data_IF_372829218236
#
_entry.id   IF_372829218236
#
_cell.length_a   1.000
_cell.length_b   1.000
_cell.length_c   1.000
_cell.angle_alpha   90.00
_cell.angle_beta   90.00
_cell.angle_gamma   90.00
#
_symmetry.space_group_name_H-M   'P 1'
#
loop_
_entity.id
_entity.type
_entity.pdbx_description
1 polymer ?
#
# COMPACT_ATOMS: atom_id res chain seq x y z
N UNK A 1 -8.31 -20.87 6.27
CA UNK A 1 -8.59 -19.44 6.00
C UNK A 1 -7.79 -19.11 7.60
N UNK A 2 -8.69 -19.50 8.68
CA UNK A 2 -8.21 -18.96 10.40
C UNK A 2 -6.61 -19.01 10.02
N UNK A 3 -6.26 -19.72 9.37
CA UNK A 3 -4.10 -20.30 9.73
C UNK A 3 -3.79 -19.04 8.88
N UNK A 4 -4.36 -18.27 7.96
CA UNK A 4 -3.68 -17.44 7.15
C UNK A 4 -3.89 -16.17 7.56
N UNK A 5 -5.45 -15.93 8.30
CA UNK A 5 -5.87 -14.67 9.50
C UNK A 5 -4.91 -14.65 10.40
N UNK A 6 -4.75 -15.43 10.86
CA UNK A 6 -3.54 -15.75 12.17
C UNK A 6 -2.38 -15.49 11.82
N UNK A 7 -1.48 -15.47 11.00
CA UNK A 7 -0.56 -15.45 10.59
C UNK A 7 -0.55 -13.67 10.05
N UNK A 8 -1.31 -13.37 8.99
CA UNK A 8 -1.74 -11.82 8.74
C UNK A 8 -1.23 -11.35 9.66
N UNK A 9 -2.48 -11.42 10.96
CA UNK A 9 -2.60 -10.54 12.14
C UNK A 9 -1.54 -10.78 12.93
N UNK A 10 -0.73 -11.59 13.11
CA UNK A 10 -0.08 -11.43 13.79
C UNK A 10 1.64 -11.13 13.45
N UNK A 11 2.03 -10.92 12.06
CA UNK A 11 3.03 -10.27 11.53
C UNK A 11 2.87 -8.83 11.04
N UNK A 12 1.28 -8.51 11.27
CA UNK A 12 1.21 -7.10 10.43
C UNK A 12 1.07 -6.21 12.35
N UNK A 13 0.40 -7.03 13.04
CA UNK A 13 1.13 -6.46 14.44
C UNK A 13 2.28 -6.26 14.89
N UNK A 14 2.83 -6.92 14.29
CA UNK A 14 4.87 -6.72 14.56
C UNK A 14 5.32 -6.07 13.73
N UNK A 15 4.90 -5.73 12.71
CA UNK A 15 5.23 -4.95 10.99
C UNK A 15 4.76 -3.65 11.91
N UNK A 16 3.51 -3.25 12.28
CA UNK A 16 2.73 -1.82 12.98
C UNK A 16 3.73 -1.84 13.61
N UNK A 17 4.21 -2.65 15.50
CA UNK A 17 5.43 -2.26 16.04
C UNK A 17 6.58 -1.58 15.36
N UNK A 18 7.23 -1.96 14.35
CA UNK A 18 8.27 -1.41 14.11
C UNK A 18 8.01 -0.40 13.30
N UNK A 19 7.16 -0.09 12.15
CA UNK A 19 7.00 1.05 11.69
C UNK A 19 6.44 2.62 12.64
N UNK A 20 5.78 2.22 13.89
CA UNK A 20 5.54 2.68 15.11
C UNK A 20 7.01 2.74 15.78
N UNK A 21 8.04 2.47 15.66
CA UNK A 21 9.12 2.47 16.64
C UNK A 21 9.37 2.46 17.98
N UNK A 22 8.13 1.32 18.20
CA UNK A 22 8.57 0.80 19.33
C UNK A 22 9.46 -0.57 19.02
N UNK A 23 9.65 -1.32 18.22
CA UNK A 23 10.99 -1.81 18.09
C UNK A 23 11.55 -1.46 16.70
N UNK A 24 13.16 -1.89 17.11
CA UNK A 24 14.15 -1.36 16.03
C UNK A 24 14.38 -1.84 15.24
N UNK A 25 14.63 -1.87 13.73
CA UNK A 25 15.12 -3.03 12.66
C UNK A 25 16.74 -2.70 12.76
N UNK A 26 17.23 -3.52 12.45
CA UNK A 26 18.50 -3.00 12.48
C UNK A 26 19.25 -2.99 11.09
N UNK A 27 19.78 -1.89 10.83
CA UNK A 27 20.13 -0.91 9.93
C UNK A 27 19.16 0.25 9.85
N UNK A 28 19.29 0.80 8.35
CA UNK A 28 18.65 2.75 8.14
C UNK A 28 17.64 2.65 8.47
N UNK A 29 16.99 3.47 9.26
CA UNK A 29 15.44 3.74 9.42
C UNK A 29 14.89 3.59 8.10
N UNK A 30 14.35 3.28 7.23
CA UNK A 30 13.32 3.15 6.12
C UNK A 30 11.82 4.30 6.58
N UNK A 31 11.43 4.11 7.87
CA UNK A 31 10.41 5.18 7.94
C UNK A 31 10.37 6.47 7.87
N UNK A 32 11.52 6.90 7.52
CA UNK A 32 12.14 8.61 7.70
C UNK A 32 11.46 9.49 6.28
N UNK A 33 11.71 8.25 5.12
CA UNK A 33 10.86 8.45 4.09
C UNK A 33 9.67 9.03 4.47
N UNK A 34 8.81 8.59 5.01
CA UNK A 34 6.99 8.75 5.56
C UNK A 34 7.49 10.38 6.40
N UNK A 35 7.78 10.01 7.62
CA UNK A 35 8.10 11.39 8.18
C UNK A 35 8.39 12.35 7.83
N UNK A 36 9.83 12.64 7.06
CA UNK A 36 10.38 13.67 6.87
C UNK A 36 10.02 14.06 4.73
N UNK A 37 10.10 12.86 4.27
CA UNK A 37 9.98 12.98 2.49
C UNK A 37 8.46 13.60 2.19
N UNK A 38 7.67 12.07 2.77
CA UNK A 38 6.07 12.52 2.19
C UNK A 38 5.36 13.24 3.33
N UNK A 39 5.80 13.97 4.60
CA UNK A 39 4.83 14.42 5.19
C UNK A 39 5.30 15.89 4.56
N UNK A 40 6.54 16.03 4.25
CA UNK A 40 7.13 17.43 3.43
C UNK A 40 6.31 17.63 2.26
N UNK A 41 5.96 16.53 1.50
CA UNK A 41 5.36 16.76 -0.07
C UNK A 41 3.58 17.16 0.32
N UNK A 42 3.02 16.36 1.45
CA UNK A 42 1.96 16.74 2.28
C UNK A 42 1.67 18.07 2.17
N UNK A 43 2.96 18.69 3.07
CA UNK A 43 2.49 20.23 3.28
C UNK A 43 2.38 21.15 2.12
N UNK A 44 2.89 20.50 1.06
CA UNK A 44 3.07 21.40 -0.51
C UNK A 44 1.93 21.13 -0.91
N UNK A 45 1.31 19.75 -1.03
CA UNK A 45 -0.16 19.23 -1.80
C UNK A 45 -1.29 20.09 -1.06
N UNK A 46 -1.25 19.93 0.40
CA UNK A 46 -2.00 20.57 0.97
C UNK A 46 -2.70 22.00 0.39
N UNK A 47 -1.47 22.96 -0.33
CA UNK A 47 -1.82 23.98 -0.69
C UNK A 47 -2.37 24.11 -2.40
N UNK A 48 -2.59 23.41 -2.73
CA UNK A 48 -2.95 22.91 -4.21
C UNK A 48 -2.20 23.50 -5.36
N UNK A 49 -0.70 23.19 -4.60
CA UNK A 49 0.59 22.98 -5.82
C UNK A 49 1.41 21.35 -5.50
N UNK A 50 1.98 21.38 -6.70
CA UNK A 50 2.86 20.08 -6.60
C UNK A 50 4.52 20.42 -5.87
N UNK A 51 5.02 19.65 -5.51
CA UNK A 51 6.88 20.13 -5.11
C UNK A 51 7.47 20.46 -6.25
N UNK A 52 7.41 20.76 -7.03
CA UNK A 52 7.89 21.61 -8.14
C UNK A 52 9.35 21.41 -8.73
N UNK A 53 10.12 22.07 -7.39
CA UNK A 53 11.45 22.06 -7.51
C UNK A 53 12.03 21.10 -6.48
N UNK A 54 11.30 19.95 -5.99
CA UNK A 54 12.14 18.71 -5.19
C UNK A 54 12.16 17.86 -6.46
N UNK A 55 13.25 17.59 -6.53
CA UNK A 55 14.12 16.35 -7.15
C UNK A 55 13.32 15.02 -6.65
N UNK A 56 13.15 15.09 -5.52
CA UNK A 56 12.94 13.30 -4.98
C UNK A 56 11.25 13.16 -5.20
N UNK A 57 10.72 14.41 -5.48
CA UNK A 57 9.26 13.97 -6.44
C UNK A 57 9.42 13.73 -7.45
N UNK A 58 9.09 12.28 -8.27
CA UNK A 58 9.62 11.34 -9.34
C UNK A 58 8.45 10.86 -9.77
N UNK A 59 7.21 10.98 -8.98
CA UNK A 59 5.61 10.66 -9.27
C UNK A 59 4.82 10.84 -10.27
N UNK A 60 3.64 10.08 -10.57
CA UNK A 60 2.88 10.35 -11.34
C UNK A 60 1.47 11.62 -10.82
N UNK A 61 0.80 12.33 -11.11
CA UNK A 61 0.01 13.25 -10.22
C UNK A 61 -0.81 12.46 -9.30
N UNK A 62 -1.13 11.36 -9.72
CA UNK A 62 -2.34 10.32 -8.63
C UNK A 62 -1.24 9.64 -7.55
N UNK A 63 0.25 9.86 -7.61
CA UNK A 63 0.10 9.60 -6.40
C UNK A 63 0.27 10.68 -5.37
N UNK A 64 -0.15 12.17 -5.17
CA UNK A 64 -0.85 12.87 -4.48
C UNK A 64 -1.73 12.40 -3.03
N UNK A 65 -2.75 11.64 -4.31
CA UNK A 65 -3.90 11.09 -3.57
C UNK A 65 -3.02 9.56 -2.49
N UNK A 66 -2.21 9.34 -2.64
CA UNK A 66 -1.45 8.83 -1.69
C UNK A 66 -0.95 9.68 -0.65
N UNK A 67 -0.81 10.36 -0.55
CA UNK A 67 0.45 11.25 0.23
C UNK A 67 -0.33 12.40 0.91
N UNK A 68 -1.83 12.66 0.27
CA UNK A 68 -2.58 13.44 1.33
C UNK A 68 -3.52 12.54 2.12
N UNK A 69 -3.66 11.67 1.70
CA UNK A 69 -4.60 10.23 1.94
C UNK A 69 -4.66 10.48 3.77
N UNK A 70 -3.07 10.64 4.11
CA UNK A 70 -3.52 10.93 5.96
C UNK A 70 -4.55 11.67 6.49
N UNK A 71 -4.91 13.02 5.40
CA UNK A 71 -5.77 13.78 6.24
C UNK A 71 -7.12 13.23 6.65
N UNK A 72 -7.41 12.04 5.81
CA UNK A 72 -8.85 11.04 6.78
C UNK A 72 -8.50 10.94 7.67
N UNK A 73 -7.46 10.76 8.22
CA UNK A 73 -7.32 10.87 9.94
C UNK A 73 -7.04 11.68 10.33
N UNK A 74 -7.62 12.86 11.08
CA UNK A 74 -6.69 14.12 11.13
C UNK A 74 -6.35 14.04 12.74
N UNK A 75 -7.33 12.70 13.54
CA UNK A 75 -7.24 12.47 14.82
C UNK A 75 -5.35 11.71 14.68
N UNK A 76 -4.98 11.58 14.12
CA UNK A 76 -3.75 10.72 13.83
C UNK A 76 -2.50 11.75 13.49
N UNK A 77 -1.26 11.38 14.18
CA UNK A 77 -0.06 12.12 13.03
C UNK A 77 -0.03 11.78 11.75
N UNK A 78 1.00 12.49 10.95
CA UNK A 78 0.76 12.36 9.15
C UNK A 78 1.33 10.91 9.69
N UNK A 79 2.57 10.51 9.98
CA UNK A 79 3.14 9.18 9.95
C UNK A 79 2.22 7.63 10.88
N UNK A 80 1.55 8.19 11.82
CA UNK A 80 0.67 6.82 12.29
C UNK A 80 -0.48 6.54 11.18
N UNK A 81 -0.70 8.17 10.39
CA UNK A 81 -2.12 8.21 9.70
C UNK A 81 -1.78 7.20 8.47
N UNK A 82 -0.74 7.30 8.21
CA UNK A 82 0.36 7.21 6.59
C UNK A 82 -0.09 5.18 6.78
N UNK A 83 0.64 4.79 7.74
CA UNK A 83 1.06 3.18 8.47
C UNK A 83 -0.26 2.40 8.72
N UNK A 84 -1.35 3.33 9.42
CA UNK A 84 -2.76 3.05 9.65
C UNK A 84 -3.63 2.72 7.58
N UNK A 85 -3.51 3.98 6.93
CA UNK A 85 -3.82 3.70 5.82
C UNK A 85 -3.03 2.44 5.03
N UNK A 86 -1.89 2.32 5.03
CA UNK A 86 -1.27 1.21 4.17
C UNK A 86 -1.64 -0.06 5.14
N UNK A 87 -2.17 -0.61 6.36
CA UNK A 87 -2.56 -1.38 7.15
C UNK A 87 -4.12 -1.91 6.34
N UNK A 88 -4.89 -1.19 6.00
CA UNK A 88 -6.18 -1.39 5.95
C UNK A 88 -6.01 -1.45 4.50
N UNK A 89 -4.84 -1.29 3.24
CA UNK A 89 -5.00 -1.75 1.87
C UNK A 89 -4.22 -2.80 1.90
N UNK A 90 -3.57 -2.94 3.13
CA UNK A 90 -2.68 -4.37 3.28
C UNK A 90 -4.23 -5.34 3.25
N UNK A 91 -4.93 -5.29 4.28
CA UNK A 91 -6.06 -6.56 4.64
C UNK A 91 -6.84 -6.13 3.55
N UNK A 92 -7.02 -5.19 2.86
CA UNK A 92 -8.13 -4.93 1.48
C UNK A 92 -7.20 -6.10 0.34
N UNK A 93 -6.29 -6.45 0.46
CA UNK A 93 -5.35 -7.35 -0.28
C UNK A 93 -5.82 -8.44 -0.50
N UNK A 94 -5.63 -8.50 1.37
CA UNK A 94 -6.09 -9.84 1.77
C UNK A 94 -7.31 -10.28 1.62
N UNK A 95 -8.01 -9.73 2.06
CA UNK A 95 -9.58 -10.01 1.75
C UNK A 95 -9.78 -10.74 0.34
N UNK A 96 -9.50 -9.62 -0.55
CA UNK A 96 -9.63 -10.01 -1.84
C UNK A 96 -8.94 -11.20 -2.45
N UNK A 97 -7.91 -11.61 -1.97
CA UNK A 97 -7.20 -12.74 -2.46
C UNK A 97 -7.98 -14.20 -2.25
N UNK A 98 -8.01 -13.77 -0.30
CA UNK A 98 -9.50 -14.76 0.35
C UNK A 98 -10.35 -15.11 -0.51
N UNK A 99 -10.89 -13.89 -0.64
CA UNK A 99 -12.34 -14.02 -1.41
C UNK A 99 -11.95 -14.87 -2.87
N UNK A 100 -11.11 -14.35 -3.90
CA UNK A 100 -10.64 -15.17 -4.76
C UNK A 100 -10.16 -16.41 -4.83
N UNK A 101 -9.63 -16.99 -3.82
CA UNK A 101 -8.93 -18.12 -3.55
C UNK A 101 -10.20 -19.37 -2.73
N UNK A 102 -11.41 -18.58 -2.79
CA UNK A 102 -12.40 -19.77 -2.05
C UNK A 102 -13.44 -20.07 -3.32
N UNK A 103 -13.06 -19.54 -4.51
CA UNK A 103 -14.48 -19.80 -5.45
C UNK A 103 -13.87 -21.42 -5.54
N UNK A 104 -15.09 -21.87 -6.79
CA UNK A 104 -14.61 -22.87 -7.39
C UNK A 104 -13.65 -23.45 -8.40
N UNK A 105 -12.08 -24.40 -8.03
CA UNK A 105 -11.19 -24.16 -8.84
C UNK A 105 -10.23 -23.69 -8.71
N UNK A 106 -9.70 -22.32 -7.54
CA UNK A 106 -9.37 -21.79 -7.26
C UNK A 106 -8.46 -21.99 -6.08
N UNK A 107 -7.32 -21.60 -5.89
CA UNK A 107 -6.54 -21.66 -4.19
C UNK A 107 -6.28 -20.56 -3.55
N UNK A 108 -6.14 -20.97 -2.28
CA UNK A 108 -5.69 -19.60 -1.22
C UNK A 108 -4.32 -19.20 -1.34
N UNK A 109 -3.59 -20.24 -2.64
CA UNK A 109 -2.07 -19.84 -2.41
C UNK A 109 -1.47 -18.58 -2.57
N UNK A 110 -2.93 -17.49 -3.61
CA UNK A 110 -1.91 -16.11 -3.58
C UNK A 110 -2.16 -15.17 -2.44
N UNK A 111 -3.00 -15.28 -1.33
CA UNK A 111 -3.33 -15.37 0.16
C UNK A 111 -1.91 -15.51 0.61
N UNK A 112 -1.25 -16.85 0.37
CA UNK A 112 -0.15 -16.95 1.10
C UNK A 112 1.03 -15.90 0.72
N UNK A 113 1.29 -16.24 -0.64
CA UNK A 113 2.08 -15.49 -0.92
C UNK A 113 2.00 -13.59 -0.63
N UNK A 114 1.23 -13.48 -0.82
CA UNK A 114 1.22 -12.07 -0.41
C UNK A 114 1.12 -11.72 1.64
N UNK A 115 0.87 -12.54 2.37
CA UNK A 115 1.28 -12.47 3.76
C UNK A 115 2.43 -12.99 3.96
N UNK A 116 3.34 -13.90 3.45
CA UNK A 116 4.65 -13.83 3.04
C UNK A 116 5.40 -13.15 2.69
N UNK A 117 5.22 -12.48 1.43
CA UNK A 117 5.45 -11.34 0.48
C UNK A 117 6.09 -10.55 1.70
N UNK A 118 4.83 -9.98 2.13
CA UNK A 118 4.68 -8.70 2.55
C UNK A 118 6.04 -8.81 3.97
N UNK A 119 6.38 -10.14 4.56
CA UNK A 119 7.03 -9.92 6.02
C UNK A 119 8.22 -9.86 5.59
N UNK A 120 8.64 -10.54 4.23
CA UNK A 120 9.68 -10.31 3.71
C UNK A 120 10.45 -9.54 3.30
N UNK A 121 9.41 -8.50 2.96
CA UNK A 121 9.82 -6.62 2.53
C UNK A 121 9.95 -5.89 3.98
N UNK A 122 9.59 -6.52 5.15
CA UNK A 122 9.43 -5.95 6.52
C UNK A 122 9.25 -4.56 6.56
N UNK A 123 9.54 -3.68 7.55
CA UNK A 123 9.16 -2.46 7.43
C UNK A 123 8.99 -1.40 6.52
N UNK A 124 9.82 -1.65 4.90
CA UNK A 124 9.58 -1.06 3.94
C UNK A 124 8.29 -1.20 3.33
N UNK A 125 7.53 -1.96 3.78
CA UNK A 125 6.37 -2.19 2.68
C UNK A 125 5.30 -1.55 3.55
N UNK A 126 5.56 -0.96 4.26
CA UNK A 126 4.82 0.24 4.93
C UNK A 126 5.54 1.35 4.99
N UNK A 127 6.37 1.58 4.64
CA UNK A 127 7.36 2.62 5.01
C UNK A 127 7.61 3.37 3.35
N UNK A 128 6.83 2.57 2.39
CA UNK A 128 6.77 2.92 1.45
C UNK A 128 5.01 3.24 0.23
N UNK A 129 4.13 3.93 -0.06
CA UNK A 129 2.93 3.98 -0.49
C UNK A 129 2.40 2.63 -1.61
N UNK A 130 3.56 1.84 -1.86
CA UNK A 130 3.68 0.38 -2.57
C UNK A 130 2.39 -0.26 -2.43
N UNK A 131 2.29 -0.10 -1.45
CA UNK A 131 0.76 -1.20 -0.41
C UNK A 131 -0.55 -0.77 -0.84
N UNK A 132 -0.35 0.75 -0.82
CA UNK A 132 -2.03 1.38 -1.59
C UNK A 132 -1.51 0.87 -3.12
N UNK A 133 -0.85 0.89 -3.99
CA UNK A 133 -0.69 0.83 -5.43
C UNK A 133 -0.93 -0.40 -5.60
N UNK A 134 -0.33 -1.50 -5.26
CA UNK A 134 -0.71 -3.07 -5.00
C UNK A 134 -2.02 -3.57 -4.73
N UNK A 135 -2.99 -2.25 -3.84
CA UNK A 135 -4.54 -2.92 -3.47
C UNK A 135 -5.14 -2.61 -4.54
N UNK A 136 -4.53 -1.35 -5.78
CA UNK A 136 -5.50 -0.74 -7.02
C UNK A 136 -5.34 -2.04 -8.24
N UNK A 137 -3.92 -2.77 -7.78
CA UNK A 137 -3.20 -3.52 -8.92
C UNK A 137 -4.26 -5.14 -8.63
N UNK A 138 -4.23 -5.82 -7.33
CA UNK A 138 -4.73 -6.93 -7.10
C UNK A 138 -6.58 -6.54 -7.35
N UNK A 139 -7.02 -5.68 -7.35
CA UNK A 139 -8.18 -5.18 -7.78
C UNK A 139 -8.28 -5.41 -9.10
N UNK A 140 -7.68 -4.72 -9.82
CA UNK A 140 -7.37 -4.77 -11.35
C UNK A 140 -7.77 -6.04 -12.20
N UNK A 141 -6.17 -6.62 -11.31
CA UNK A 141 -6.35 -8.55 -12.00
C UNK A 141 -7.40 -9.23 -11.66
N UNK A 142 -8.03 -9.21 -10.94
CA UNK A 142 -9.16 -10.08 -9.91
C UNK A 142 -10.33 -9.86 -10.72
N UNK A 143 -10.60 -8.22 -10.93
CA UNK A 143 -11.42 -7.39 -11.86
C UNK A 143 -11.86 -8.03 -13.44
N UNK A 144 -10.51 -8.21 -14.02
CA UNK A 144 -10.19 -8.28 -15.18
C UNK A 144 -10.73 -10.07 -16.04
N UNK A 145 -10.67 -10.98 -15.13
CA UNK A 145 -11.34 -11.86 -15.46
C UNK A 145 -13.18 -12.07 -15.93
N UNK A 146 -13.62 -10.94 -15.72
CA UNK A 146 -15.06 -10.89 -15.64
C UNK A 146 -15.56 -9.38 -16.54
N UNK A 147 -14.37 -8.48 -16.33
CA UNK A 147 -14.28 -7.09 -16.69
C UNK A 147 -13.36 -6.65 -17.28
N UNK A 148 -13.34 -6.47 -18.20
CA UNK A 148 -11.79 -6.27 -18.93
C UNK A 148 -11.40 -4.69 -18.72
N UNK A 149 -12.71 -3.82 -19.13
CA UNK A 149 -12.57 -2.52 -18.90
C UNK A 149 -12.27 -2.19 -17.50
N UNK A 150 -13.15 -2.71 -16.56
CA UNK A 150 -12.44 -2.28 -15.35
C UNK A 150 -11.00 -2.68 -14.64
N UNK A 151 -10.72 -3.31 -15.60
CA UNK A 151 -8.55 -4.09 -15.12
C UNK A 151 -8.37 -2.87 -16.00
N UNK A 152 -8.61 -2.52 -17.12
CA UNK A 152 -7.91 -1.21 -17.68
C UNK A 152 -8.03 0.29 -17.13
N UNK A 153 -8.98 0.44 -16.70
CA UNK A 153 -9.17 1.78 -15.81
C UNK A 153 -8.99 1.40 -14.22
N UNK A 154 -8.23 0.30 -13.77
CA UNK A 154 -7.81 0.24 -12.71
C UNK A 154 -6.09 -0.03 -12.48
N UNK A 155 -5.69 -0.73 -13.66
CA UNK A 155 -4.28 -0.40 -14.29
C UNK A 155 -3.86 0.70 -14.89
N UNK A 156 -4.96 1.72 -15.57
CA UNK A 156 -4.67 3.18 -15.91
C UNK A 156 -4.25 4.02 -14.44
N UNK A 157 -5.56 3.74 -13.91
CA UNK A 157 -5.27 4.66 -12.41
C UNK A 157 -4.01 4.39 -11.84
N UNK A 158 -3.81 3.17 -11.33
CA UNK A 158 -2.44 2.56 -11.07
C UNK A 158 -1.27 3.15 -11.77
N UNK A 159 -1.31 3.43 -12.77
CA UNK A 159 0.04 3.66 -13.72
C UNK A 159 -0.06 4.81 -13.16
N UNK A 160 -1.03 5.90 -13.29
CA UNK A 160 -1.10 7.10 -12.19
C UNK A 160 -0.75 7.57 -10.96
N UNK A 161 -0.81 6.10 -10.35
CA UNK A 161 -0.29 6.08 -9.14
C UNK A 161 1.02 6.02 -9.02
N UNK A 162 1.70 5.17 -9.84
CA UNK A 162 2.67 5.07 -9.44
C UNK A 162 3.35 4.04 -11.28
N UNK A 163 4.71 3.95 -11.79
CA UNK A 163 4.46 3.47 -13.18
C UNK A 163 4.44 2.20 -13.22
N UNK A 164 4.43 1.36 -12.39
CA UNK A 164 4.78 0.11 -12.77
C UNK A 164 3.22 -1.23 -12.78
N UNK A 165 1.68 -0.27 -12.38
CA UNK A 165 0.71 -1.31 -12.77
C UNK A 165 0.58 -1.39 -14.50
N UNK A 166 1.35 -0.05 -15.11
CA UNK A 166 1.24 -0.60 -16.44
C UNK A 166 0.94 -1.96 -16.86
N UNK A 167 2.37 -2.70 -16.62
CA UNK A 167 2.31 -4.20 -17.13
C UNK A 167 1.11 -4.76 -16.83
N UNK A 168 0.39 -4.50 -15.94
CA UNK A 168 -1.17 -5.47 -15.91
C UNK A 168 -1.95 -5.61 -17.16
N UNK A 169 -1.90 -4.78 -18.09
CA UNK A 169 -2.00 -4.61 -19.67
C UNK A 169 -1.26 -5.44 -20.56
#
# INVERSE_FOLDING_TARGET
>A
MARILTVWGLTRALLMLFVLRVFTAPGPDVTSDVSVIYQGWYEILRTGTFPLDDVTWQYPPAAALAVLSPALLPFLGYAPAFFVLCLLCDAAVCALLLHAGRRPGKSPRGAWVWVIGVVLLGPTAYARYDVMVAAVAVAGLLAGARHPRTMGALAGFGALLKGWPVLLL
#
